data_IF_474172908491
#
_entry.id   IF_474172908491
#
_cell.length_a   1.000
_cell.length_b   1.000
_cell.length_c   1.000
_cell.angle_alpha   90.00
_cell.angle_beta   90.00
_cell.angle_gamma   90.00
#
_symmetry.space_group_name_H-M   'P 1'
#
loop_
_entity.id
_entity.type
_entity.pdbx_description
1 polymer ?
#
# COMPACT_ATOMS: atom_id res chain seq x y z
N UNK A 1 -2.49 14.35 -1.36
CA UNK A 1 -2.97 14.51 -3.17
C UNK A 1 -4.18 13.94 -3.85
N UNK A 2 -5.08 14.21 -4.03
CA UNK A 2 -6.41 13.62 -4.13
C UNK A 2 -6.41 13.53 -5.75
N UNK A 3 -5.38 13.36 -6.33
CA UNK A 3 -5.10 13.83 -7.66
C UNK A 3 -5.42 14.69 -8.61
N UNK A 4 -6.09 15.85 -8.02
CA UNK A 4 -6.85 17.01 -8.43
C UNK A 4 -6.04 18.14 -8.29
N UNK A 5 -4.62 18.67 -8.85
CA UNK A 5 -4.25 19.64 -8.27
C UNK A 5 -4.74 20.35 -9.18
N UNK A 6 -5.18 22.03 -8.88
CA UNK A 6 -6.11 23.09 -9.77
C UNK A 6 -5.10 24.01 -10.28
N UNK A 7 -5.91 24.15 -11.72
CA UNK A 7 -4.40 24.81 -12.53
C UNK A 7 -4.14 23.59 -12.86
N UNK A 8 -2.97 24.00 -14.19
CA UNK A 8 -2.15 22.77 -15.58
C UNK A 8 -1.15 21.79 -14.53
N UNK A 9 -1.99 20.84 -14.07
CA UNK A 9 -1.17 20.06 -13.30
C UNK A 9 -0.47 19.16 -14.30
N UNK A 10 0.92 18.70 -14.08
CA UNK A 10 1.76 17.47 -14.84
C UNK A 10 1.36 16.10 -13.99
N UNK A 11 0.80 15.66 -14.66
CA UNK A 11 0.67 14.03 -14.00
C UNK A 11 1.96 12.90 -14.39
N UNK A 12 2.45 12.08 -13.57
CA UNK A 12 3.65 11.35 -13.65
C UNK A 12 2.79 10.00 -13.03
N UNK A 13 3.37 8.99 -13.74
CA UNK A 13 2.93 7.72 -13.86
C UNK A 13 3.65 7.28 -12.42
N UNK A 14 2.76 6.78 -11.36
CA UNK A 14 3.75 6.03 -10.25
C UNK A 14 4.80 4.64 -10.28
N UNK A 15 5.73 5.41 -10.86
CA UNK A 15 6.83 4.15 -11.27
C UNK A 15 8.15 4.97 -10.85
N UNK A 16 8.83 4.69 -10.49
CA UNK A 16 10.12 5.12 -10.19
C UNK A 16 10.99 5.60 -11.48
N UNK A 17 11.36 4.92 -12.62
CA UNK A 17 11.51 5.17 -13.94
C UNK A 17 11.15 6.18 -14.32
N UNK A 18 9.99 6.36 -14.56
CA UNK A 18 9.32 7.42 -15.48
C UNK A 18 9.23 8.60 -14.52
N UNK A 19 9.54 8.46 -13.20
CA UNK A 19 9.96 9.73 -12.30
C UNK A 19 11.16 10.22 -12.48
N UNK A 20 12.26 9.17 -12.18
CA UNK A 20 13.70 9.79 -12.53
C UNK A 20 13.65 10.03 -14.00
N UNK A 21 13.15 9.78 -15.18
CA UNK A 21 13.40 10.14 -16.39
C UNK A 21 12.43 11.69 -16.69
N UNK A 22 11.37 11.70 -15.86
CA UNK A 22 10.84 13.04 -16.10
C UNK A 22 11.45 14.01 -15.30
N UNK A 23 12.26 13.69 -14.78
CA UNK A 23 13.54 15.01 -13.49
C UNK A 23 14.72 15.00 -14.60
N UNK A 24 15.20 13.89 -14.82
CA UNK A 24 16.32 14.23 -15.60
C UNK A 24 16.43 15.10 -17.11
N UNK A 25 14.83 14.15 -17.27
CA UNK A 25 14.95 14.87 -19.15
C UNK A 25 14.45 16.54 -18.75
N UNK A 26 13.97 16.94 -17.78
CA UNK A 26 13.19 18.40 -16.82
C UNK A 26 12.10 18.44 -17.78
N UNK A 27 11.56 17.25 -17.60
CA UNK A 27 9.75 17.14 -18.43
C UNK A 27 8.82 18.28 -17.55
N UNK A 28 9.18 18.26 -16.82
CA UNK A 28 8.71 19.51 -15.59
C UNK A 28 8.37 20.37 -15.86
N UNK A 29 9.66 21.07 -16.53
CA UNK A 29 9.80 22.50 -16.77
C UNK A 29 9.44 22.54 -17.68
N UNK A 30 9.24 21.44 -18.97
CA UNK A 30 8.98 21.81 -20.47
C UNK A 30 7.04 21.55 -20.32
N UNK A 31 6.47 21.01 -19.56
CA UNK A 31 5.09 21.16 -19.23
C UNK A 31 4.68 22.16 -18.69
N UNK A 32 5.23 23.02 -17.57
CA UNK A 32 4.83 23.82 -16.50
C UNK A 32 5.39 25.47 -17.54
N UNK A 33 5.76 25.18 -19.04
CA UNK A 33 6.79 26.46 -19.61
C UNK A 33 7.13 27.45 -19.11
N UNK A 34 7.99 26.75 -17.79
CA UNK A 34 8.74 27.82 -16.70
C UNK A 34 9.85 27.16 -15.96
N UNK A 35 11.03 27.17 -16.04
CA UNK A 35 11.61 26.74 -15.26
C UNK A 35 11.49 26.00 -14.22
N UNK A 36 11.35 25.33 -13.55
CA UNK A 36 11.03 24.72 -12.57
C UNK A 36 12.38 23.60 -11.72
N UNK A 37 13.12 24.38 -10.56
CA UNK A 37 13.89 23.60 -9.84
C UNK A 37 13.19 22.49 -9.01
N UNK A 38 13.75 21.57 -9.20
CA UNK A 38 13.57 20.30 -8.56
C UNK A 38 14.26 19.88 -7.38
N UNK A 39 13.92 19.84 -6.26
CA UNK A 39 14.72 19.10 -5.15
C UNK A 39 15.84 17.80 -5.31
N UNK A 40 16.66 18.09 -4.97
CA UNK A 40 17.33 16.83 -5.00
C UNK A 40 16.22 15.59 -4.09
N UNK A 41 16.23 14.44 -4.36
CA UNK A 41 15.87 13.27 -3.59
C UNK A 41 14.26 13.22 -4.24
N UNK A 42 13.60 14.15 -5.11
CA UNK A 42 12.39 14.17 -5.29
C UNK A 42 11.57 12.82 -4.99
N UNK A 43 12.28 11.75 -5.56
CA UNK A 43 11.65 10.05 -5.71
C UNK A 43 11.19 10.00 -4.38
N UNK A 44 12.28 10.04 -3.56
CA UNK A 44 12.70 9.94 -1.56
C UNK A 44 11.63 10.70 -1.32
N UNK A 45 11.06 11.76 -1.58
CA UNK A 45 9.75 12.67 -0.85
C UNK A 45 8.85 12.14 -1.65
N UNK A 46 8.41 11.78 -2.46
CA UNK A 46 7.28 11.20 -3.36
C UNK A 46 7.01 9.90 -2.57
N UNK A 47 7.77 8.65 -2.44
CA UNK A 47 7.79 7.62 -1.42
C UNK A 47 7.31 7.91 -0.04
N UNK A 48 7.84 8.58 0.85
CA UNK A 48 7.66 9.37 2.34
C UNK A 48 6.27 9.35 2.28
N UNK A 49 5.73 10.08 0.75
CA UNK A 49 4.65 10.86 1.08
C UNK A 49 3.48 10.00 1.25
N UNK A 50 3.52 8.70 -0.33
CA UNK A 50 2.76 7.81 -0.53
C UNK A 50 2.40 6.91 0.66
N UNK A 51 3.53 6.82 1.42
CA UNK A 51 3.54 5.91 2.38
C UNK A 51 2.73 6.59 3.64
N UNK A 52 2.86 7.88 4.24
CA UNK A 52 2.09 8.62 4.70
C UNK A 52 0.97 8.29 4.53
N UNK A 53 0.16 8.30 3.26
CA UNK A 53 -0.89 8.53 3.00
C UNK A 53 -2.17 7.19 3.15
N UNK A 54 -0.61 6.16 2.51
CA UNK A 54 -1.20 4.92 2.78
C UNK A 54 -1.11 4.50 4.30
N UNK A 55 -0.80 5.17 5.46
CA UNK A 55 -0.84 5.15 6.99
C UNK A 55 -1.93 5.65 7.48
N UNK A 56 -2.31 7.07 7.07
CA UNK A 56 -3.44 7.68 7.20
C UNK A 56 -4.60 7.21 6.69
N UNK A 57 -4.72 6.26 5.60
CA UNK A 57 -6.31 5.64 4.84
C UNK A 57 -6.31 4.34 6.22
N UNK A 58 -4.94 3.96 6.13
CA UNK A 58 -5.21 2.73 7.35
C UNK A 58 -5.37 3.24 8.76
N UNK A 59 -5.21 4.02 9.28
CA UNK A 59 -5.78 5.32 10.02
C UNK A 59 -7.01 5.28 10.07
N UNK A 60 -7.63 5.22 9.39
CA UNK A 60 -9.27 6.13 9.11
C UNK A 60 -9.88 4.48 9.48
N UNK A 61 -9.44 4.09 8.35
CA UNK A 61 -10.33 2.73 8.71
C UNK A 61 -9.66 2.21 10.14
N UNK A 62 -8.88 2.25 10.78
CA UNK A 62 -9.11 1.88 12.20
C UNK A 62 -9.77 2.34 13.49
N UNK A 63 -10.09 3.86 12.63
CA UNK A 63 -10.86 4.85 13.43
C UNK A 63 -12.10 4.83 13.21
N UNK A 64 -12.65 3.93 12.21
CA UNK A 64 -13.84 3.67 11.22
C UNK A 64 -14.24 1.97 11.71
N UNK A 65 -13.70 1.46 12.86
CA UNK A 65 -13.82 0.28 13.53
C UNK A 65 -13.92 -1.20 11.88
N UNK A 66 -13.55 -0.13 10.92
CA UNK A 66 -13.17 -1.10 9.70
C UNK A 66 -11.53 -1.95 9.39
N UNK A 67 -10.92 -1.51 10.16
CA UNK A 67 -9.85 -2.65 10.00
C UNK A 67 -9.25 -2.74 11.87
N UNK A 68 -8.67 -3.87 11.72
CA UNK A 68 -8.08 -4.69 13.16
C UNK A 68 -6.23 -5.30 12.93
N UNK A 69 -5.93 -5.32 13.46
CA UNK A 69 -4.46 -5.93 13.60
C UNK A 69 -4.30 -6.70 14.89
N UNK A 70 -3.81 -7.90 14.11
CA UNK A 70 -2.93 -9.45 15.28
C UNK A 70 -3.96 -10.50 14.45
N UNK A 71 -2.93 -11.87 14.26
CA UNK A 71 -3.18 -12.74 13.72
C UNK A 71 -4.86 -13.20 14.58
N UNK A 72 -4.80 -13.23 15.59
CA UNK A 72 -5.66 -14.58 15.66
C UNK A 72 -7.39 -13.25 15.35
N UNK A 73 -7.12 -12.22 15.23
CA UNK A 73 -8.40 -10.92 14.90
C UNK A 73 -8.53 -11.10 13.57
N UNK A 74 -7.54 -11.16 12.96
CA UNK A 74 -7.59 -10.63 11.18
C UNK A 74 -7.90 -12.61 10.99
N UNK A 75 -7.45 -13.78 11.18
CA UNK A 75 -7.98 -14.89 11.31
C UNK A 75 -9.52 -15.23 11.35
N UNK A 76 -10.23 -14.61 12.52
CA UNK A 76 -11.73 -14.62 12.39
C UNK A 76 -12.23 -13.89 11.21
N UNK A 77 -11.76 -12.70 11.07
CA UNK A 77 -11.99 -12.01 10.25
C UNK A 77 -12.20 -12.21 8.91
N UNK A 78 -11.14 -12.91 7.90
CA UNK A 78 -10.73 -13.59 7.34
C UNK A 78 -12.00 -14.96 6.97
N UNK A 79 -12.16 -15.38 8.04
CA UNK A 79 -12.74 -16.71 8.26
C UNK A 79 -14.20 -16.60 7.75
N UNK A 80 -14.56 -15.70 8.52
CA UNK A 80 -15.83 -14.36 7.98
C UNK A 80 -16.14 -14.61 6.76
N UNK A 81 -15.17 -13.68 5.98
CA UNK A 81 -15.12 -13.65 4.77
C UNK A 81 -15.53 -11.61 4.78
N UNK A 82 -15.68 -11.06 5.80
CA UNK A 82 -15.66 -9.63 6.30
C UNK A 82 -14.63 -8.99 5.53
N UNK A 83 -13.21 -9.31 5.62
CA UNK A 83 -11.70 -8.91 5.01
C UNK A 83 -11.80 -8.76 3.16
N UNK A 84 -11.42 -7.53 3.24
CA UNK A 84 -11.19 -7.52 1.39
C UNK A 84 -9.89 -6.84 1.32
N UNK A 85 -9.33 -6.26 2.57
CA UNK A 85 -7.36 -6.82 2.13
C UNK A 85 -6.83 -7.25 3.52
N UNK A 86 -5.66 -8.11 3.16
CA UNK A 86 -4.93 -8.81 4.24
C UNK A 86 -3.84 -8.00 3.80
N UNK A 87 -2.96 -7.05 4.66
CA UNK A 87 -1.97 -6.59 4.96
C UNK A 87 -1.21 -7.17 5.82
N UNK A 88 0.39 -7.58 5.10
CA UNK A 88 0.98 -8.48 6.11
C UNK A 88 2.54 -7.56 6.26
N UNK A 89 3.11 -7.61 7.11
CA UNK A 89 4.30 -7.43 7.38
C UNK A 89 5.47 -7.81 6.54
N UNK A 90 6.04 -7.09 5.64
CA UNK A 90 7.42 -7.65 4.97
C UNK A 90 8.36 -8.35 5.38
N UNK A 91 8.69 -7.98 6.82
CA UNK A 91 9.76 -8.57 7.60
C UNK A 91 9.12 -9.72 8.97
N UNK A 92 7.90 -9.38 8.89
CA UNK A 92 6.71 -10.89 9.55
C UNK A 92 7.58 -12.52 8.95
N UNK A 93 7.29 -12.66 10.34
CA UNK A 93 8.02 -14.42 10.34
C UNK A 93 7.22 -15.02 9.37
N UNK A 94 7.73 -15.87 8.60
CA UNK A 94 7.07 -16.96 7.05
C UNK A 94 6.31 -17.75 7.93
N UNK A 95 6.66 -18.47 9.18
CA UNK A 95 5.70 -19.30 9.43
C UNK A 95 4.40 -18.75 10.33
N UNK A 96 3.73 -17.09 10.35
CA UNK A 96 2.35 -17.33 10.41
C UNK A 96 2.27 -16.25 9.11
N UNK A 97 3.18 -15.70 8.02
CA UNK A 97 2.70 -15.54 6.76
C UNK A 97 1.61 -16.77 5.36
N UNK A 98 2.36 -17.66 5.64
CA UNK A 98 1.71 -18.50 4.87
C UNK A 98 0.50 -19.19 5.51
N UNK A 99 -0.33 -18.90 6.52
CA UNK A 99 -1.65 -19.29 7.12
C UNK A 99 -2.29 -18.05 7.20
N UNK A 100 -2.40 -17.39 6.76
CA UNK A 100 -3.99 -16.15 5.86
C UNK A 100 -3.88 -15.83 4.69
N UNK A 101 -4.67 -16.47 4.13
CA UNK A 101 -5.46 -15.68 2.95
C UNK A 101 -5.95 -15.00 2.73
N UNK A 102 -6.44 -14.53 1.93
CA UNK A 102 -7.34 -13.40 1.35
C UNK A 102 -8.42 -14.19 0.50
N UNK A 103 -10.19 -13.84 1.31
CA UNK A 103 -11.04 -14.68 0.20
C UNK A 103 -11.20 -13.88 -0.91
N UNK A 104 -12.09 -14.90 -1.89
CA UNK A 104 -12.41 -14.53 -3.17
C UNK A 104 -12.45 -13.24 -3.67
N UNK A 105 -11.13 -12.30 -4.33
CA UNK A 105 -12.14 -11.03 -4.58
C UNK A 105 -10.65 -9.87 -3.75
N UNK A 106 -10.40 -10.30 -3.00
CA UNK A 106 -9.59 -10.01 -1.75
C UNK A 106 -8.20 -9.58 -2.37
N UNK A 107 -7.60 -8.20 -1.73
CA UNK A 107 -6.41 -7.86 -2.44
C UNK A 107 -5.49 -7.92 -0.75
N UNK A 108 -3.98 -8.64 -1.32
CA UNK A 108 -3.14 -8.68 -0.40
C UNK A 108 -1.92 -7.86 -0.46
N UNK A 109 -1.47 -7.38 0.56
CA UNK A 109 -0.39 -6.10 0.32
C UNK A 109 0.39 -6.59 1.35
N UNK A 110 1.58 -6.80 1.39
CA UNK A 110 2.88 -7.42 1.70
C UNK A 110 4.23 -6.70 1.90
N UNK A 111 4.70 -5.64 1.17
CA UNK A 111 5.72 -4.84 1.16
C UNK A 111 5.95 -3.62 2.14
N UNK A 112 5.37 -3.68 3.08
CA UNK A 112 5.34 -2.49 4.08
C UNK A 112 5.81 -3.42 5.57
N UNK A 113 7.15 -2.56 6.16
CA UNK A 113 7.64 -3.28 7.60
C UNK A 113 6.22 -3.06 8.65
N UNK A 114 6.96 -4.13 9.69
CA UNK A 114 6.24 -4.25 10.79
C UNK A 114 6.30 -2.68 11.34
N UNK A 115 6.97 -1.70 11.16
CA UNK A 115 7.14 -0.54 11.85
C UNK A 115 6.40 0.28 11.26
N UNK A 116 6.21 -0.24 9.64
CA UNK A 116 5.44 0.85 8.90
C UNK A 116 3.98 0.50 9.12
N UNK A 117 3.52 -0.55 8.99
CA UNK A 117 1.83 -1.25 9.61
C UNK A 117 2.33 -0.65 10.86
N UNK A 118 2.85 -1.23 11.84
CA UNK A 118 2.68 -0.13 13.59
C UNK A 118 2.35 0.90 13.99
N UNK A 119 3.03 2.21 12.61
CA UNK A 119 2.64 3.58 12.73
C UNK A 119 0.98 3.67 12.49
N UNK A 120 0.65 3.36 11.27
CA UNK A 120 -0.57 3.30 10.84
C UNK A 120 -1.71 2.61 12.30
N UNK A 121 -1.47 1.83 12.61
CA UNK A 121 -1.81 1.46 14.23
C UNK A 121 -1.60 1.62 15.21
N UNK A 122 -1.03 2.67 15.79
CA UNK A 122 -0.27 3.60 16.55
C UNK A 122 -0.14 2.41 17.53
N UNK A 123 1.13 1.48 17.26
CA UNK A 123 1.52 1.13 17.81
C UNK A 123 2.84 1.03 17.27
N UNK A 124 4.12 -0.06 18.22
CA UNK A 124 5.13 0.15 17.79
C UNK A 124 5.51 -0.62 16.33
N UNK A 125 5.06 -2.18 16.79
CA UNK A 125 5.35 -2.99 15.08
C UNK A 125 3.76 -3.78 15.45
N UNK A 126 3.38 -4.09 13.89
CA UNK A 126 1.80 -4.95 13.69
C UNK A 126 2.31 -5.93 12.46
N UNK A 127 1.86 -7.09 12.56
CA UNK A 127 2.76 -8.21 11.68
C UNK A 127 1.56 -7.73 10.54
N UNK A 128 0.27 -8.41 11.12
CA UNK A 128 -0.88 -8.72 10.39
C UNK A 128 -1.80 -7.83 10.59
N UNK A 129 -2.39 -7.38 9.56
CA UNK A 129 -3.54 -6.57 9.47
C UNK A 129 -4.50 -6.65 8.61
N UNK A 130 -6.03 -6.59 8.82
CA UNK A 130 -7.11 -6.43 7.74
C UNK A 130 -7.74 -5.55 7.71
N UNK A 131 -8.27 -4.74 6.45
CA UNK A 131 -9.30 -4.40 6.42
C UNK A 131 -10.81 -4.58 5.85
N UNK A 132 -12.04 -4.42 6.38
CA UNK A 132 -13.16 -4.71 5.76
C UNK A 132 -13.55 -4.17 4.21
N UNK A 133 -14.64 -4.55 3.96
CA UNK A 133 -15.12 -3.75 2.73
C UNK A 133 -15.36 -2.32 2.76
N UNK A 134 -15.97 -1.43 2.00
CA UNK A 134 -16.09 -0.02 1.12
C UNK A 134 -15.19 0.61 1.04
N UNK A 135 -15.07 2.11 0.80
CA UNK A 135 -14.33 2.88 0.36
C UNK A 135 -12.84 3.28 0.64
N UNK A 136 -12.76 2.86 2.23
CA UNK A 136 -11.11 3.29 2.63
C UNK A 136 -10.26 1.47 2.22
N UNK A 137 -10.78 0.18 2.08
CA UNK A 137 -10.43 -0.89 1.55
C UNK A 137 -10.17 -0.50 -0.09
N UNK A 138 -10.62 0.08 -0.57
CA UNK A 138 -10.57 0.40 -2.15
C UNK A 138 -9.28 1.56 -2.45
N UNK A 139 -9.34 2.88 -1.18
CA UNK A 139 -8.73 3.48 -1.12
C UNK A 139 -7.20 3.12 -0.57
N UNK A 140 -6.83 2.39 0.06
CA UNK A 140 -5.88 1.59 0.65
C UNK A 140 -5.10 0.88 -0.29
N UNK A 141 -5.94 -0.09 -0.91
CA UNK A 141 -5.50 -0.50 -2.57
C UNK A 141 -4.67 0.60 -3.11
N UNK A 142 -5.41 1.34 -3.53
CA UNK A 142 -5.54 2.54 -4.66
C UNK A 142 -4.02 3.11 -4.07
N UNK A 143 -3.85 3.43 -2.95
CA UNK A 143 -2.05 4.05 -2.33
C UNK A 143 -1.76 3.06 -2.34
N UNK A 144 -1.37 1.99 -2.02
CA UNK A 144 -0.46 0.63 -1.86
C UNK A 144 0.22 0.58 -3.26
N UNK A 145 -0.72 0.37 -4.57
CA UNK A 145 -0.16 0.03 -6.15
C UNK A 145 0.67 1.29 -6.18
N UNK A 146 0.16 2.71 -5.52
CA UNK A 146 1.21 3.88 -6.03
C UNK A 146 2.44 3.84 -5.27
N UNK A 147 2.46 3.36 -3.77
CA UNK A 147 3.54 3.28 -3.47
C UNK A 147 4.63 1.98 -4.28
N UNK A 148 4.04 0.89 -4.07
CA UNK A 148 4.86 -0.36 -4.78
C UNK A 148 5.14 -0.06 -6.42
N UNK A 149 4.51 1.11 -7.16
CA UNK A 149 5.30 1.66 -8.47
C UNK A 149 6.64 2.12 -8.12
N UNK A 150 6.01 2.57 -6.93
CA UNK A 150 7.22 3.71 -6.93
C UNK A 150 8.83 2.99 -5.75
N UNK A 151 8.07 2.00 -5.17
CA UNK A 151 8.95 1.30 -4.18
C UNK A 151 9.90 -0.08 -5.32
N UNK A 152 9.52 -0.01 -6.60
CA UNK A 152 9.91 -1.22 -7.66
C UNK A 152 9.87 -2.44 -6.86
N UNK A 153 8.75 -2.93 -6.09
CA UNK A 153 8.80 -4.13 -5.27
C UNK A 153 7.73 -4.80 -6.61
N UNK A 154 8.36 -6.13 -7.02
CA UNK A 154 7.73 -7.23 -7.86
C UNK A 154 6.64 -7.59 -6.96
N UNK A 155 5.51 -7.76 -7.50
CA UNK A 155 4.44 -7.78 -6.82
C UNK A 155 4.50 -8.90 -6.27
N UNK A 156 4.57 -9.68 -5.04
CA UNK A 156 4.73 -11.12 -4.56
C UNK A 156 2.92 -11.37 -4.62
N UNK A 157 2.72 -12.41 -5.59
CA UNK A 157 1.82 -13.43 -5.43
C UNK A 157 1.09 -13.69 -3.95
N UNK A 158 0.23 -14.05 -4.01
CA UNK A 158 -0.06 -14.47 -2.64
C UNK A 158 0.60 -16.17 -2.34
N UNK A 159 0.69 -16.09 -1.24
CA UNK A 159 1.38 -17.53 -0.99
C UNK A 159 0.17 -18.92 -0.84
N UNK A 160 0.36 -19.67 -2.28
CA UNK A 160 -0.07 -20.81 -2.19
C UNK A 160 -1.53 -21.14 -2.11
N UNK A 161 -2.42 -21.30 -3.37
CA UNK A 161 -3.37 -21.85 -3.92
C UNK A 161 -2.73 -23.28 -3.34
N UNK A 162 -3.43 -24.26 -2.42
CA UNK A 162 -3.20 -25.36 -1.95
C UNK A 162 -4.08 -26.21 -3.11
N UNK A 163 -3.60 -26.66 -4.10
CA UNK A 163 -4.66 -28.08 -4.76
C UNK A 163 -5.37 -28.71 -3.51
N UNK A 164 -6.63 -28.92 -4.00
CA UNK A 164 -7.64 -30.09 -3.15
C UNK A 164 -7.65 -30.82 -4.15
N UNK A 165 -6.27 -31.85 -3.86
CA UNK A 165 -6.22 -33.45 -4.45
C UNK A 165 -6.77 -34.10 -3.87
N UNK A 166 -7.94 -34.77 -4.21
CA UNK A 166 -8.13 -35.92 -3.60
C UNK A 166 -8.93 -36.76 -2.37
N UNK A 167 -10.00 -36.80 -2.23
CA UNK A 167 -10.22 -38.04 -0.94
C UNK A 167 -11.80 -38.34 -1.39
#
# INVERSE_FOLDING_TARGET
>A
MAGKLPGRGIYVSAERSTLEKAVTKRMFSKGAKKQVKIPDGLTDLVEATLLKRLQDAIGMARKAGKAIAGYEKVKIMLDRGEARVLLQASDGSERGKGKLSTPEGGKWIGFLTADELGLAFGRDRVIHAAVASGTLARRIVEEAARLQGIRQVSGSTPAAEKDIGNA
#
